data_IF_101684986369
#
_entry.id   IF_101684986369
#
_cell.length_a   1.000
_cell.length_b   1.000
_cell.length_c   1.000
_cell.angle_alpha   90.00
_cell.angle_beta   90.00
_cell.angle_gamma   90.00
#
_symmetry.space_group_name_H-M   'P 1'
#
loop_
_entity.id
_entity.type
_entity.pdbx_description
1 polymer ?
#
# COMPACT_ATOMS: atom_id res chain seq x y z
N UNK A 1 8.30 7.21 16.17
CA UNK A 1 7.32 6.69 14.91
C UNK A 1 6.97 6.40 13.65
N UNK A 2 6.92 5.70 12.85
CA UNK A 2 6.30 5.45 11.86
C UNK A 2 5.47 6.16 11.34
N UNK A 3 5.13 6.77 10.44
CA UNK A 3 3.73 7.28 9.92
C UNK A 3 3.54 6.58 8.35
N UNK A 4 2.40 6.01 8.04
CA UNK A 4 1.82 4.97 6.84
C UNK A 4 0.93 5.45 6.50
N UNK A 5 1.01 6.30 5.35
CA UNK A 5 -0.21 7.40 4.70
C UNK A 5 -0.59 5.60 3.28
N UNK A 6 -2.32 5.74 3.90
CA UNK A 6 -2.97 4.37 3.36
C UNK A 6 -4.26 5.64 2.29
N UNK A 7 -3.81 5.42 0.78
CA UNK A 7 -4.81 6.41 0.05
C UNK A 7 -5.70 6.09 -0.23
N UNK A 8 -6.00 4.69 -0.40
CA UNK A 8 -7.38 4.15 -0.72
C UNK A 8 -7.58 2.83 0.32
N UNK A 9 -7.67 3.13 1.54
CA UNK A 9 -8.54 2.05 2.68
C UNK A 9 -9.55 1.05 2.11
N UNK A 10 -9.63 -0.07 2.64
CA UNK A 10 -10.61 -0.92 2.06
C UNK A 10 -11.19 -1.82 3.38
N UNK A 11 -12.60 -1.66 3.21
CA UNK A 11 -12.89 -2.98 4.47
C UNK A 11 -13.09 -4.10 3.15
N UNK A 12 -12.25 -4.94 3.83
CA UNK A 12 -11.95 -6.63 3.45
C UNK A 12 -12.62 -7.57 3.66
N UNK A 13 -13.84 -7.92 3.01
CA UNK A 13 -14.35 -9.22 2.76
C UNK A 13 -14.10 -10.19 2.53
N UNK A 14 -14.04 -11.18 3.35
CA UNK A 14 -13.96 -12.64 2.89
C UNK A 14 -14.51 -13.68 2.29
N UNK A 15 -15.47 -14.18 1.44
CA UNK A 15 -16.08 -15.06 1.85
C UNK A 15 -15.31 -16.36 1.37
N UNK A 16 -16.06 -17.40 2.15
CA UNK A 16 -15.35 -19.04 1.94
C UNK A 16 -17.01 -19.64 1.16
N UNK A 17 -16.69 -20.51 0.17
CA UNK A 17 -17.58 -21.04 -0.75
C UNK A 17 -16.79 -22.68 -1.05
N UNK A 18 -17.71 -23.79 -1.35
CA UNK A 18 -17.01 -24.64 -1.80
C UNK A 18 -16.60 -24.72 -3.17
N UNK A 19 -17.14 -24.36 -4.07
CA UNK A 19 -16.27 -23.63 -5.60
C UNK A 19 -17.30 -22.61 -6.08
N UNK A 20 -16.21 -21.88 -6.42
CA UNK A 20 -16.71 -21.15 -7.02
C UNK A 20 -16.97 -21.34 -9.00
N UNK A 21 -18.56 -21.06 -9.35
CA UNK A 21 -19.23 -21.49 -10.42
C UNK A 21 -20.21 -19.92 -11.31
N UNK A 22 -19.28 -19.32 -12.51
CA UNK A 22 -19.85 -18.73 -13.53
C UNK A 22 -21.42 -19.00 -13.53
N UNK A 23 -21.97 -17.54 -13.32
CA UNK A 23 -23.58 -18.02 -13.81
C UNK A 23 -24.47 -18.36 -12.62
N UNK A 24 -24.10 -18.84 -11.15
CA UNK A 24 -24.84 -19.47 -10.42
C UNK A 24 -24.47 -18.39 -9.29
N UNK A 25 -25.49 -19.32 -7.97
CA UNK A 25 -25.71 -18.40 -6.90
C UNK A 25 -24.72 -19.22 -6.11
N UNK A 26 -23.74 -18.63 -5.20
CA UNK A 26 -23.30 -19.27 -4.07
C UNK A 26 -24.02 -19.31 -2.56
N UNK A 27 -23.76 -20.39 -1.59
CA UNK A 27 -24.13 -20.08 -0.25
C UNK A 27 -22.85 -19.71 0.55
N UNK A 28 -23.09 -18.61 0.92
CA UNK A 28 -21.11 -18.26 1.94
C UNK A 28 -21.59 -19.02 3.34
N UNK A 29 -20.45 -20.11 3.22
CA UNK A 29 -20.20 -20.67 4.75
C UNK A 29 -19.31 -19.63 5.64
N UNK A 30 -18.79 -18.86 5.42
CA UNK A 30 -17.79 -17.80 6.22
C UNK A 30 -17.65 -16.87 6.25
N UNK A 31 -18.33 -15.76 6.93
CA UNK A 31 -17.60 -14.05 6.18
C UNK A 31 -17.01 -13.74 7.16
N UNK A 32 -15.70 -13.18 6.81
CA UNK A 32 -14.98 -12.73 7.60
C UNK A 32 -14.59 -11.10 7.00
N UNK A 33 -14.44 -10.16 8.01
CA UNK A 33 -14.52 -8.42 7.83
C UNK A 33 -13.58 -8.30 8.72
N UNK A 34 -12.08 -7.18 7.83
CA UNK A 34 -10.86 -6.73 8.09
C UNK A 34 -11.15 -5.82 7.71
N UNK A 35 -10.23 -4.91 8.71
CA UNK A 35 -9.83 -3.41 7.76
C UNK A 35 -8.30 -3.80 7.17
N UNK A 36 -8.49 -3.33 5.90
CA UNK A 36 -8.02 -3.76 4.74
C UNK A 36 -6.97 -2.23 4.28
N UNK A 37 -6.49 -2.61 3.01
CA UNK A 37 -6.07 -1.70 2.08
C UNK A 37 -4.15 -1.84 2.44
N UNK A 38 -3.21 -1.94 1.78
CA UNK A 38 -2.00 -2.21 1.63
C UNK A 38 -1.13 -1.31 2.63
N UNK A 39 -1.62 -0.08 2.98
CA UNK A 39 -0.98 0.42 4.10
C UNK A 39 -1.10 0.23 5.40
N UNK A 40 -2.39 -0.63 5.46
CA UNK A 40 -2.87 -1.10 6.76
C UNK A 40 -2.17 -2.18 7.29
N UNK A 41 -2.15 -3.56 6.47
CA UNK A 41 -1.44 -4.16 6.16
C UNK A 41 -0.20 -4.24 6.44
N UNK A 42 0.37 -2.67 6.23
CA UNK A 42 2.08 -2.68 6.35
C UNK A 42 2.06 -2.24 7.97
N UNK A 43 0.91 -1.30 8.52
CA UNK A 43 1.23 -0.61 9.76
C UNK A 43 1.17 -1.66 10.69
N UNK A 44 0.40 -2.73 10.24
CA UNK A 44 0.02 -4.03 11.45
C UNK A 44 1.41 -4.74 11.29
N UNK A 45 2.18 -5.16 10.24
CA UNK A 45 3.63 -6.00 10.36
C UNK A 45 4.09 -4.70 11.31
N UNK A 46 4.11 -3.91 10.46
CA UNK A 46 5.66 -2.98 11.39
C UNK A 46 5.17 -3.23 12.70
N UNK A 47 3.56 -3.08 13.33
CA UNK A 47 3.26 -2.86 14.50
C UNK A 47 3.88 -4.65 15.42
N UNK A 48 3.82 -5.17 14.87
CA UNK A 48 4.20 -6.86 14.96
C UNK A 48 5.41 -6.54 15.33
N UNK A 49 6.17 -6.36 14.72
CA UNK A 49 7.64 -5.50 14.34
C UNK A 49 8.24 -4.96 15.67
N UNK A 50 7.26 -4.30 16.33
CA UNK A 50 7.66 -3.73 17.71
C UNK A 50 7.78 -2.24 17.54
N UNK A 51 7.93 -1.84 16.10
CA UNK A 51 7.56 -0.42 15.77
C UNK A 51 6.35 0.78 16.54
N UNK A 52 6.41 1.63 16.49
CA UNK A 52 5.43 2.32 17.24
C UNK A 52 5.03 2.75 15.69
N UNK A 53 3.67 3.09 15.20
CA UNK A 53 3.13 3.00 14.03
C UNK A 53 1.45 4.13 14.01
N UNK A 54 1.90 4.88 13.23
CA UNK A 54 0.86 6.02 12.85
C UNK A 54 0.34 5.80 11.58
N UNK A 55 -0.95 5.28 11.49
CA UNK A 55 -1.68 5.30 10.14
C UNK A 55 -2.71 6.30 9.83
N UNK A 56 -2.79 6.79 8.66
CA UNK A 56 -3.32 7.70 8.22
C UNK A 56 -3.80 7.66 6.98
N UNK A 57 -4.96 8.35 6.23
CA UNK A 57 -5.47 8.50 4.97
C UNK A 57 -6.77 9.08 4.95
N UNK A 58 -7.74 8.75 3.90
CA UNK A 58 -9.12 9.62 4.09
C UNK A 58 -10.05 8.10 4.41
N UNK A 59 -11.00 8.34 5.08
CA UNK A 59 -11.69 7.50 5.83
C UNK A 59 -13.47 7.73 5.75
N UNK A 60 -14.05 7.22 5.32
CA UNK A 60 -15.91 7.59 5.34
C UNK A 60 -16.65 6.79 5.33
N UNK A 61 -17.84 7.35 5.80
CA UNK A 61 -19.10 6.35 6.12
C UNK A 61 -18.99 5.23 6.71
N UNK A 62 -20.17 4.26 6.79
CA UNK A 62 -20.49 3.03 7.37
C UNK A 62 -18.95 2.20 7.40
N UNK A 63 -18.71 2.32 6.57
CA UNK A 63 -17.56 1.31 6.40
C UNK A 63 -16.20 1.38 6.92
N UNK A 64 -15.67 3.20 6.86
CA UNK A 64 -14.94 3.47 7.76
C UNK A 64 -15.23 3.37 8.82
N UNK A 65 -15.78 3.97 9.58
CA UNK A 65 -16.27 3.48 10.88
C UNK A 65 -15.88 2.27 11.29
N UNK A 66 -16.39 0.80 10.59
CA UNK A 66 -16.42 -0.28 10.37
C UNK A 66 -14.65 -0.64 10.89
N UNK A 67 -14.05 -0.27 9.87
CA UNK A 67 -12.59 -0.13 9.38
C UNK A 67 -11.95 0.39 10.89
N UNK A 68 -12.41 1.37 11.41
CA UNK A 68 -11.78 2.36 12.22
C UNK A 68 -11.81 1.47 13.99
N UNK A 69 -13.19 0.94 13.87
CA UNK A 69 -13.28 -0.07 14.77
C UNK A 69 -12.77 -1.42 14.52
N UNK A 70 -12.44 -1.76 13.90
CA UNK A 70 -11.43 -3.31 13.41
C UNK A 70 -10.16 -2.81 13.98
N UNK A 71 -9.46 -2.11 14.02
CA UNK A 71 -8.27 -1.10 13.73
C UNK A 71 -7.65 -1.22 15.35
N UNK A 72 -8.97 -0.30 16.25
CA UNK A 72 -8.86 -0.16 17.82
C UNK A 72 -8.57 -1.74 18.03
N UNK A 73 -8.47 -2.87 17.68
CA UNK A 73 -8.10 -4.00 18.17
C UNK A 73 -6.41 -4.11 17.99
N UNK A 74 -6.14 -3.71 16.79
CA UNK A 74 -4.91 -4.24 16.70
C UNK A 74 -3.79 -3.16 17.48
N UNK A 75 -2.60 -3.92 18.46
CA UNK A 75 -2.29 -3.08 19.27
C UNK A 75 -0.90 -2.39 18.72
N UNK A 76 -0.59 -1.46 19.16
CA UNK A 76 0.48 -0.88 18.20
C UNK A 76 0.23 -0.01 16.93
N UNK A 77 -0.65 -0.27 16.65
CA UNK A 77 -1.14 1.04 15.78
C UNK A 77 -1.95 2.11 16.14
N UNK A 78 -1.86 3.16 15.87
CA UNK A 78 -2.37 4.75 16.31
C UNK A 78 -2.94 4.95 15.22
N UNK A 79 -3.98 5.84 14.96
CA UNK A 79 -5.27 6.11 13.94
C UNK A 79 -5.19 7.20 13.72
N UNK A 80 -5.12 8.26 13.15
CA UNK A 80 -4.91 9.59 12.76
C UNK A 80 -6.09 9.13 11.14
N UNK A 81 -7.01 8.98 10.88
CA UNK A 81 -7.91 9.16 9.82
C UNK A 81 -8.32 10.62 9.62
N UNK A 82 -8.20 11.16 8.12
CA UNK A 82 -9.03 11.84 7.86
C UNK A 82 -10.10 11.65 7.11
N UNK A 83 -11.44 12.71 7.59
CA UNK A 83 -13.20 12.11 7.72
C UNK A 83 -13.34 12.76 6.15
N UNK A 84 -13.86 11.95 5.06
CA UNK A 84 -14.46 11.98 4.19
C UNK A 84 -15.82 12.05 4.04
N UNK A 85 -16.51 12.92 2.85
CA UNK A 85 -17.93 12.37 2.44
C UNK A 85 -18.32 11.40 2.13
N UNK A 86 -17.50 10.71 1.00
CA UNK A 86 -17.73 9.45 0.75
C UNK A 86 -17.94 7.81 1.66
N UNK A 87 -17.77 7.27 1.18
CA UNK A 87 -17.84 5.60 2.04
C UNK A 87 -16.24 5.07 1.40
N UNK A 88 -15.56 4.98 2.06
CA UNK A 88 -14.72 3.56 2.22
C UNK A 88 -14.83 2.67 1.64
N UNK A 89 -14.10 2.26 0.53
CA UNK A 89 -14.08 1.21 -0.50
C UNK A 89 -14.24 -0.24 0.16
N UNK A 90 -15.02 -1.29 -0.39
CA UNK A 90 -14.79 -2.57 0.26
C UNK A 90 -14.08 -3.14 -1.15
N UNK A 91 -13.25 -4.41 -0.64
CA UNK A 91 -12.48 -5.43 -1.56
C UNK A 91 -13.62 -6.93 -0.79
N UNK A 92 -13.76 -7.47 -2.18
CA UNK A 92 -14.56 -8.82 -2.04
C UNK A 92 -13.57 -10.15 -2.36
N UNK A 93 -12.63 -11.06 -1.27
CA UNK A 93 -12.52 -12.10 -1.81
C UNK A 93 -13.32 -13.02 -1.51
N UNK A 94 -13.69 -14.29 -2.46
CA UNK A 94 -14.10 -15.44 -2.78
C UNK A 94 -12.85 -16.44 -2.46
N UNK A 95 -12.68 -17.39 -1.79
CA UNK A 95 -11.87 -18.18 -1.16
C UNK A 95 -12.77 -19.22 -1.75
N UNK A 96 -12.49 -20.55 -2.74
CA UNK A 96 -12.88 -21.62 -2.37
C UNK A 96 -11.78 -22.72 -2.14
N UNK A 97 -12.07 -24.12 -2.55
CA UNK A 97 -10.75 -24.71 -2.39
C UNK A 97 -9.50 -24.92 -3.48
N UNK A 98 -10.43 -24.40 -4.57
CA UNK A 98 -8.49 -24.43 -5.84
C UNK A 98 -7.96 -22.90 -5.76
N UNK A 99 -8.70 -21.95 -5.49
CA UNK A 99 -8.47 -20.23 -5.99
C UNK A 99 -9.20 -19.50 -4.79
N UNK A 100 -8.19 -18.15 -5.40
CA UNK A 100 -9.24 -16.85 -4.63
C UNK A 100 -9.40 -15.87 -5.69
N UNK A 101 -10.56 -15.44 -5.58
CA UNK A 101 -11.08 -14.63 -6.68
C UNK A 101 -11.22 -12.78 -6.04
N UNK A 102 -10.80 -12.20 -6.44
CA UNK A 102 -10.77 -10.88 -5.80
C UNK A 102 -11.55 -10.15 -6.68
N UNK A 103 -12.36 -9.36 -5.74
CA UNK A 103 -13.40 -7.49 -6.16
C UNK A 103 -13.11 -6.79 -5.55
N UNK A 104 -12.40 -5.81 -6.53
CA UNK A 104 -11.98 -4.38 -5.65
C UNK A 104 -12.73 -3.22 -5.74
N UNK A 105 -13.19 -2.55 -5.17
CA UNK A 105 -13.58 -1.49 -5.66
C UNK A 105 -12.73 -0.18 -5.60
N UNK A 106 -12.70 0.63 -6.80
CA UNK A 106 -11.73 1.70 -7.31
C UNK A 106 -11.16 2.49 -6.27
N UNK A 107 -12.21 2.85 -4.92
CA UNK A 107 -12.20 3.86 -3.78
C UNK A 107 -13.40 4.84 -4.34
N UNK A 108 -13.24 5.53 -3.10
CA UNK A 108 -14.04 6.92 -3.35
C UNK A 108 -13.22 8.07 -3.72
N UNK A 109 -14.13 8.91 -4.57
CA UNK A 109 -13.32 10.46 -5.21
C UNK A 109 -13.76 10.83 -4.29
N UNK A 110 -12.47 12.05 -3.87
CA UNK A 110 -12.27 12.80 -2.87
C UNK A 110 -12.42 14.71 -3.29
N UNK A 111 -12.88 15.35 -2.73
CA UNK A 111 -13.74 16.64 -3.06
C UNK A 111 -11.82 17.46 -3.37
N UNK A 112 -11.60 18.72 -3.38
CA UNK A 112 -10.26 19.53 -3.38
C UNK A 112 -9.77 19.65 -2.25
N UNK A 113 -11.23 19.80 -1.15
CA UNK A 113 -10.59 20.26 0.02
C UNK A 113 -10.66 19.04 1.16
N UNK A 114 -10.91 18.12 1.16
CA UNK A 114 -10.67 16.43 1.36
C UNK A 114 -9.12 16.42 1.00
N UNK A 115 -8.54 15.94 -0.03
CA UNK A 115 -7.10 16.06 -0.85
C UNK A 115 -6.60 17.10 0.08
N UNK A 116 -6.64 18.12 0.24
CA UNK A 116 -6.05 19.19 0.81
C UNK A 116 -5.41 18.87 1.94
N UNK A 117 -6.84 18.63 2.86
CA UNK A 117 -6.91 18.21 4.41
C UNK A 117 -5.68 16.97 4.94
N UNK A 118 -6.06 15.74 3.79
CA UNK A 118 -4.92 14.74 3.73
C UNK A 118 -3.77 15.18 3.53
N UNK A 119 -3.64 15.93 2.55
CA UNK A 119 -2.03 16.20 2.41
C UNK A 119 -1.71 17.13 3.92
N UNK A 120 -2.52 18.11 4.48
CA UNK A 120 -1.93 18.53 5.17
C UNK A 120 -1.76 18.02 7.07
N UNK A 121 -2.70 16.65 7.25
CA UNK A 121 -2.26 15.69 8.20
C UNK A 121 -1.42 14.56 7.98
N UNK A 122 -1.03 14.45 6.71
CA UNK A 122 0.15 14.05 6.69
C UNK A 122 1.33 14.58 6.87
N UNK A 123 1.88 15.94 6.08
CA UNK A 123 2.67 16.86 6.30
C UNK A 123 2.94 16.96 8.05
N UNK A 124 1.73 16.65 8.74
CA UNK A 124 1.76 17.33 10.20
C UNK A 124 2.48 16.03 10.92
N UNK A 125 1.78 15.01 10.73
CA UNK A 125 2.02 14.07 11.24
C UNK A 125 4.12 13.74 10.97
N UNK A 126 4.13 13.45 9.62
CA UNK A 126 5.87 13.47 9.20
C UNK A 126 6.86 14.31 9.51
N UNK A 127 6.21 15.56 10.02
CA UNK A 127 7.45 16.69 10.83
C UNK A 127 7.73 15.62 12.04
N UNK A 128 7.30 14.56 12.59
CA UNK A 128 7.93 14.58 13.67
C UNK A 128 7.79 12.51 13.81
N UNK A 129 7.88 11.85 12.47
CA UNK A 129 8.11 10.80 12.25
C UNK A 129 9.36 10.19 11.56
N UNK A 130 9.88 9.37 12.40
CA UNK A 130 11.25 9.20 11.80
C UNK A 130 11.22 7.84 10.34
N UNK A 131 9.92 7.95 9.37
CA UNK A 131 9.60 7.35 8.35
C UNK A 131 8.85 7.60 7.89
N UNK A 132 7.96 8.48 6.55
CA UNK A 132 6.79 8.07 5.87
C UNK A 132 7.09 6.23 4.83
N UNK A 133 5.72 5.91 4.96
CA UNK A 133 5.54 4.75 4.14
C UNK A 133 3.96 5.02 3.55
N UNK A 134 4.13 5.20 2.04
CA UNK A 134 2.62 5.96 1.48
C UNK A 134 2.42 4.31 0.71
N UNK A 135 1.62 3.90 1.13
CA UNK A 135 1.63 2.51 0.59
C UNK A 135 -0.28 1.88 0.15
N UNK A 136 -0.32 1.46 -1.45
CA UNK A 136 -1.51 1.35 -2.02
C UNK A 136 -1.90 2.10 -2.99
N UNK A 137 -3.04 1.69 -4.02
CA UNK A 137 -3.31 2.50 -5.17
C UNK A 137 -4.08 4.02 -4.68
N UNK A 138 -3.50 4.96 -5.48
CA UNK A 138 -4.67 6.56 -5.25
C UNK A 138 -5.63 6.20 -5.74
N UNK A 139 -6.84 6.48 -5.28
CA UNK A 139 -8.37 6.44 -4.87
C UNK A 139 -8.56 7.40 -6.58
N UNK A 140 -10.12 7.43 -6.93
CA UNK A 140 -10.22 7.81 -8.27
C UNK A 140 -9.86 9.67 -8.15
N UNK A 141 -9.95 10.17 -9.04
CA UNK A 141 -9.84 11.71 -8.77
C UNK A 141 -8.27 12.36 -8.07
N UNK A 142 -7.50 11.21 -7.92
CA UNK A 142 -6.44 11.73 -6.88
C UNK A 142 -5.06 11.77 -8.05
N UNK A 143 -5.23 12.61 -8.48
CA UNK A 143 -3.51 13.03 -9.43
C UNK A 143 -2.32 12.02 -8.70
N UNK A 144 -1.40 11.65 -9.85
CA UNK A 144 -0.34 10.93 -9.25
C UNK A 144 0.65 12.24 -8.87
N UNK A 145 0.34 13.56 -9.31
CA UNK A 145 1.17 14.96 -9.07
C UNK A 145 1.05 15.20 -7.27
N UNK A 146 0.05 14.89 -6.32
CA UNK A 146 0.38 14.44 -4.87
C UNK A 146 1.41 14.24 -4.50
N UNK A 147 2.15 13.07 -5.25
CA UNK A 147 3.14 12.26 -4.81
C UNK A 147 4.70 13.07 -5.51
N UNK A 148 4.38 13.66 -6.23
CA UNK A 148 5.78 14.46 -6.51
C UNK A 148 5.57 16.16 -5.99
N UNK A 149 4.65 16.56 -5.06
CA UNK A 149 4.76 17.50 -4.01
C UNK A 149 5.02 16.94 -2.61
N UNK A 150 4.53 16.00 -2.44
CA UNK A 150 4.29 15.57 -0.89
C UNK A 150 5.96 14.50 -0.23
N UNK A 151 6.40 14.02 -1.34
CA UNK A 151 7.58 13.53 -1.02
C UNK A 151 9.08 14.09 -1.18
N UNK A 152 9.11 15.39 -1.99
CA UNK A 152 10.51 16.10 -1.72
C UNK A 152 9.99 16.98 -0.65
N UNK A 153 8.82 17.56 0.00
CA UNK A 153 8.41 17.91 1.14
C UNK A 153 9.06 17.56 2.30
N UNK A 154 8.35 16.28 2.58
CA UNK A 154 8.87 15.21 3.97
C UNK A 154 9.98 15.29 3.81
N UNK A 155 10.58 15.05 2.24
CA UNK A 155 12.40 14.64 2.93
C UNK A 155 13.22 16.48 2.87
N UNK A 156 12.56 16.78 2.81
CA UNK A 156 13.49 18.77 3.24
C UNK A 156 13.42 18.40 4.58
N UNK A 157 12.47 17.83 5.69
CA UNK A 157 12.55 17.43 6.97
C UNK A 157 13.58 16.32 8.03
N UNK A 158 14.15 15.85 6.91
CA UNK A 158 14.79 14.61 6.84
C UNK A 158 14.39 13.16 7.49
N UNK A 159 12.97 13.33 6.65
CA UNK A 159 12.43 12.60 6.75
C UNK A 159 12.49 11.17 5.72
N UNK A 160 13.01 10.24 5.44
CA UNK A 160 12.94 9.14 4.46
C UNK A 160 11.11 8.90 3.98
N UNK A 161 11.10 8.59 2.70
CA UNK A 161 10.21 8.09 2.48
C UNK A 161 9.97 7.18 1.30
N UNK A 162 9.17 5.91 1.92
CA UNK A 162 9.00 4.68 1.25
C UNK A 162 7.87 4.38 0.23
N UNK A 163 7.30 4.43 -0.56
CA UNK A 163 6.26 4.04 -1.85
C UNK A 163 6.33 2.52 -2.24
N UNK A 164 5.01 2.30 -2.01
CA UNK A 164 4.40 0.97 -2.24
C UNK A 164 3.38 1.14 -3.48
N UNK A 165 3.73 1.51 -4.79
CA UNK A 165 1.73 2.08 -5.53
C UNK A 165 1.98 1.03 -6.88
N UNK A 166 1.94 1.57 -7.68
CA UNK A 166 1.89 0.97 -8.70
C UNK A 166 1.68 2.58 -9.99
N UNK A 167 1.90 2.03 -11.81
CA UNK A 167 0.95 2.69 -12.50
C UNK A 167 1.95 4.13 -12.81
N UNK A 168 1.09 5.06 -13.36
CA UNK A 168 1.31 6.66 -12.93
C UNK A 168 1.82 7.18 -11.49
N UNK A 169 1.57 6.70 -10.33
CA UNK A 169 1.76 6.88 -9.19
C UNK A 169 3.31 6.56 -9.11
N UNK A 170 3.28 5.00 -9.65
CA UNK A 170 4.95 4.74 -8.61
C UNK A 170 6.24 5.53 -9.92
N UNK A 171 5.61 6.07 -11.08
CA UNK A 171 6.56 6.64 -11.76
C UNK A 171 6.20 8.48 -11.46
N UNK A 172 5.76 8.73 -10.78
CA UNK A 172 5.53 10.20 -9.85
C UNK A 172 6.07 10.18 -9.03
N UNK A 173 6.43 8.74 -8.07
CA UNK A 173 7.27 9.39 -6.97
C UNK A 173 8.47 8.77 -7.31
N UNK A 174 8.84 7.62 -8.14
CA UNK A 174 10.57 7.65 -8.96
C UNK A 174 10.87 9.69 -9.48
N UNK A 175 9.86 9.84 -9.80
CA UNK A 175 10.64 11.22 -10.97
C UNK A 175 10.91 12.10 -9.32
N UNK A 176 9.86 12.04 -8.15
CA UNK A 176 9.90 12.92 -6.96
C UNK A 176 11.11 11.87 -6.49
N UNK A 177 12.08 11.23 -7.17
CA UNK A 177 13.22 11.28 -5.78
C UNK A 177 12.89 10.21 -4.26
N UNK A 178 11.56 9.11 -4.96
CA UNK A 178 11.55 8.44 -2.96
C UNK A 178 12.77 7.66 -2.62
N UNK A 179 13.23 7.84 -1.52
CA UNK A 179 14.11 6.79 -0.98
C UNK A 179 14.08 5.23 -1.16
N UNK A 180 13.06 4.83 -1.00
CA UNK A 180 12.35 3.79 -1.74
C UNK A 180 11.06 3.70 -2.28
N UNK A 181 11.45 2.95 -3.08
CA UNK A 181 9.91 1.97 -3.97
C UNK A 181 10.14 0.93 -4.09
N UNK A 182 8.51 0.28 -3.91
CA UNK A 182 8.41 -1.35 -4.03
C UNK A 182 7.61 -1.46 -4.88
N UNK A 183 7.91 -1.75 -6.23
CA UNK A 183 6.39 -2.29 -7.31
C UNK A 183 7.27 -3.86 -6.95
N UNK A 184 6.23 -4.93 -7.33
CA UNK A 184 6.54 -5.95 -7.62
C UNK A 184 7.11 -6.41 -9.75
N UNK A 185 7.29 -7.54 -9.71
CA UNK A 185 8.03 -7.52 -11.25
C UNK A 185 7.13 -7.22 -12.31
N UNK A 186 5.83 -7.18 -12.19
CA UNK A 186 5.17 -7.19 -13.15
C UNK A 186 4.76 -4.96 -13.27
N UNK A 187 4.51 -4.61 -11.82
CA UNK A 187 4.32 -3.42 -11.77
C UNK A 187 5.44 -2.28 -12.23
N UNK A 188 7.05 -3.20 -11.92
CA UNK A 188 8.18 -2.80 -12.56
C UNK A 188 8.23 -2.98 -13.63
N UNK A 189 7.59 -4.00 -14.75
CA UNK A 189 8.04 -4.22 -16.14
C UNK A 189 6.87 -3.04 -16.79
N UNK A 190 5.49 -2.92 -16.70
CA UNK A 190 4.36 -2.42 -16.69
C UNK A 190 5.34 -0.82 -16.84
N UNK A 191 5.86 0.12 -15.67
CA UNK A 191 6.51 0.91 -15.10
C UNK A 191 7.60 1.50 -16.59
N UNK A 192 8.70 0.72 -17.01
CA UNK A 192 9.78 0.41 -17.61
C UNK A 192 9.55 -0.18 -19.12
N UNK A 193 8.42 -0.81 -19.14
CA UNK A 193 8.37 -1.72 -20.40
C UNK A 193 9.97 -2.79 -20.69
N UNK A 194 10.32 -2.68 -19.49
CA UNK A 194 11.43 -4.30 -18.93
C UNK A 194 10.63 -5.29 -18.77
N UNK A 195 11.12 -6.87 -19.41
CA UNK A 195 10.33 -7.99 -18.90
C UNK A 195 11.61 -8.50 -18.00
N UNK A 196 12.46 -7.57 -17.95
CA UNK A 196 13.82 -8.63 -16.58
C UNK A 196 13.42 -7.48 -15.38
N UNK A 197 12.95 -7.76 -14.35
CA UNK A 197 13.13 -7.60 -12.84
C UNK A 197 14.07 -6.16 -12.42
N UNK A 198 15.57 -7.20 -13.39
CA UNK A 198 17.03 -6.56 -12.39
C UNK A 198 16.96 -5.10 -13.28
N UNK A 199 16.56 -4.95 -14.72
CA UNK A 199 16.64 -4.07 -15.88
C UNK A 199 15.55 -3.08 -15.73
N UNK A 200 14.41 -3.69 -15.25
CA UNK A 200 13.35 -2.64 -14.57
C UNK A 200 14.12 -2.01 -13.01
N UNK A 201 14.12 -2.77 -12.57
CA UNK A 201 14.85 -2.34 -11.23
C UNK A 201 15.79 -0.94 -11.60
N UNK A 202 17.00 -1.26 -12.50
CA UNK A 202 17.82 -0.39 -12.69
C UNK A 202 17.31 0.58 -13.56
N UNK A 203 16.29 0.43 -14.09
CA UNK A 203 15.26 1.84 -15.19
C UNK A 203 14.64 2.65 -13.99
N UNK A 204 13.95 2.09 -12.80
CA UNK A 204 13.61 2.82 -12.28
C UNK A 204 14.62 3.75 -11.51
N UNK A 205 15.81 3.26 -10.83
CA UNK A 205 16.72 4.21 -10.39
C UNK A 205 17.21 5.24 -11.23
N UNK A 206 17.86 4.73 -12.49
CA UNK A 206 17.74 5.55 -13.48
C UNK A 206 16.73 7.19 -13.66
N UNK A 207 15.65 6.49 -13.66
CA UNK A 207 14.57 7.17 -13.60
C UNK A 207 14.01 8.30 -12.11
N UNK A 208 15.28 8.16 -11.70
CA UNK A 208 14.95 9.37 -10.02
C UNK A 208 14.75 8.29 -8.87
N UNK A 209 14.69 7.28 -8.54
CA UNK A 209 14.55 6.65 -7.32
C UNK A 209 15.67 6.45 -6.85
N UNK A 210 15.71 6.70 -5.11
CA UNK A 210 17.17 6.27 -4.37
C UNK A 210 17.68 5.11 -4.17
N UNK A 211 16.07 3.80 -4.35
CA UNK A 211 16.44 2.60 -4.16
C UNK A 211 15.62 2.09 -4.87
N UNK A 212 14.88 0.61 -4.70
CA UNK A 212 14.37 -0.04 -5.51
C UNK A 212 14.60 -1.58 -5.04
N UNK A 213 13.54 -1.96 -4.18
CA UNK A 213 12.98 -3.22 -3.92
C UNK A 213 12.21 -4.17 -4.74
N UNK A 214 11.97 -4.98 -5.49
CA UNK A 214 11.65 -5.38 -6.76
C UNK A 214 10.69 -6.66 -5.83
N UNK A 215 9.46 -7.32 -5.47
CA UNK A 215 9.32 -8.56 -5.48
C UNK A 215 8.58 -9.70 -6.47
N UNK A 216 9.10 -10.46 -6.22
CA UNK A 216 9.41 -11.54 -7.55
C UNK A 216 8.36 -12.84 -6.91
N UNK A 217 7.69 -12.63 -6.51
CA UNK A 217 6.84 -13.81 -5.41
C UNK A 217 7.58 -14.84 -4.97
N UNK A 218 7.43 -16.11 -4.85
CA UNK A 218 7.90 -16.92 -4.70
C UNK A 218 9.13 -16.69 -4.88
N UNK A 219 10.09 -16.30 -5.92
CA UNK A 219 11.37 -15.98 -6.47
C UNK A 219 11.83 -14.96 -4.88
N UNK A 220 11.30 -14.49 -4.38
CA UNK A 220 12.13 -13.57 -3.59
C UNK A 220 11.85 -11.67 -3.77
N UNK A 221 13.09 -11.70 -3.53
CA UNK A 221 12.83 -10.34 -3.92
C UNK A 221 14.23 -9.78 -4.50
N UNK A 222 14.47 -8.60 -5.37
CA UNK A 222 16.15 -7.79 -5.27
C UNK A 222 15.83 -6.45 -4.64
N UNK A 223 17.05 -6.23 -3.92
CA UNK A 223 17.38 -4.83 -3.88
C UNK A 223 18.24 -4.28 -4.59
N UNK A 224 18.06 -3.07 -4.78
CA UNK A 224 18.92 -2.15 -5.81
C UNK A 224 19.35 -0.77 -5.41
N UNK A 225 20.15 -0.16 -5.26
CA UNK A 225 20.55 1.41 -4.98
C UNK A 225 21.68 1.59 -5.34
N UNK A 226 21.86 3.14 -6.32
CA UNK A 226 23.14 3.19 -7.08
C UNK A 226 24.57 3.22 -6.87
N UNK A 227 24.68 3.07 -5.65
CA UNK A 227 26.43 3.11 -4.99
C UNK A 227 26.83 1.47 -3.90
N UNK A 228 25.60 0.41 -4.57
CA UNK A 228 25.68 -0.78 -3.64
C UNK A 228 25.44 -1.59 -4.74
N UNK A 229 26.08 -3.54 -4.42
CA UNK A 229 25.47 -4.28 -5.41
C UNK A 229 24.46 -4.62 -5.21
N UNK A 230 23.40 -5.70 -6.43
CA UNK A 230 22.62 -5.87 -6.12
C UNK A 230 22.21 -6.70 -4.96
N UNK A 231 21.00 -6.52 -4.11
CA UNK A 231 21.20 -7.88 -3.21
C UNK A 231 19.89 -8.76 -3.69
N UNK A 232 19.74 -10.22 -3.26
CA UNK A 232 18.81 -10.72 -3.27
C UNK A 232 18.14 -11.87 -2.54
N UNK A 233 17.10 -11.47 -1.71
CA UNK A 233 16.86 -12.59 -0.98
C UNK A 233 15.75 -13.14 -1.23
N UNK A 234 15.77 -14.42 -0.82
CA UNK A 234 14.74 -15.71 -1.16
C UNK A 234 14.40 -15.92 0.61
N UNK A 235 12.98 -16.28 0.99
CA UNK A 235 12.43 -17.18 1.82
C UNK A 235 13.06 -18.95 1.57
N UNK A 236 13.77 -19.11 2.29
CA UNK A 236 13.84 -20.73 2.55
C UNK A 236 12.78 -21.29 3.12
N UNK A 237 11.93 -22.60 2.27
CA UNK A 237 10.59 -22.88 2.57
C UNK A 237 11.01 -23.77 3.81
N UNK A 238 11.78 -24.46 4.17
CA UNK A 238 12.25 -25.41 5.50
C UNK A 238 13.02 -24.75 6.57
N UNK A 239 12.70 -23.60 6.59
CA UNK A 239 13.08 -22.79 7.96
C UNK A 239 11.69 -22.10 8.30
N UNK A 240 10.44 -22.08 7.70
CA UNK A 240 8.76 -21.21 7.63
C UNK A 240 8.68 -22.86 8.48
N UNK A 241 8.76 -23.60 9.55
CA UNK A 241 8.38 -24.12 10.16
C UNK A 241 6.58 -24.62 10.64
N UNK A 242 5.82 -24.52 9.05
CA UNK A 242 4.26 -25.12 9.32
C UNK A 242 4.20 -26.28 9.40
#
# INVERSE_FOLDING_TARGET
>A
MILVLTPNPALDLTYAVDRTRTGHEHRVQDVRVAAGGKGVNVARVLAALGQQVTVTGPLGGATGSELRGLLEHDPGVDQAWVGIGRSTRRTVTVLDADSATGFNEPGPELTRDELDRVLQVTLELAARASALVISGSLPRGWSPQFLATLVPVVQEHGVPVLVDTSGPALLAAVAAGADLVKPNAREAGEATDETDPLRAGRALLAAGARGVVCSLGADGMLALSPDAPVLRARLDPDRLGY
#
